data_IF_163519761901
#
_entry.id   IF_163519761901
#
_cell.length_a   1.000
_cell.length_b   1.000
_cell.length_c   1.000
_cell.angle_alpha   90.00
_cell.angle_beta   90.00
_cell.angle_gamma   90.00
#
_symmetry.space_group_name_H-M   'P 1'
#
loop_
_entity.id
_entity.type
_entity.pdbx_description
1 polymer ?
#
# COMPACT_ATOMS: atom_id res chain seq x y z
N UNK A 1 -7.04 -11.48 -19.79
CA UNK A 1 -8.23 -10.76 -19.75
C UNK A 1 -9.00 -10.16 -18.85
N UNK A 2 -10.23 -9.38 -19.20
CA UNK A 2 -11.16 -9.20 -18.17
C UNK A 2 -12.58 -10.24 -18.10
N UNK A 3 -12.82 -10.74 -17.36
CA UNK A 3 -14.32 -11.57 -17.31
C UNK A 3 -15.61 -10.86 -17.70
N UNK A 4 -16.16 -11.39 -18.33
CA UNK A 4 -17.78 -10.73 -18.19
C UNK A 4 -18.26 -9.93 -17.16
N UNK A 5 -17.95 -10.55 -16.01
CA UNK A 5 -18.28 -10.09 -14.58
C UNK A 5 -17.50 -8.68 -15.08
N UNK A 6 -16.49 -8.47 -15.06
CA UNK A 6 -15.70 -7.64 -14.96
C UNK A 6 -16.14 -6.22 -15.67
N UNK A 7 -16.27 -6.73 -17.54
CA UNK A 7 -16.61 -5.92 -18.03
C UNK A 7 -17.96 -5.08 -17.94
N UNK A 8 -19.15 -5.97 -17.86
CA UNK A 8 -19.94 -5.50 -17.03
C UNK A 8 -20.21 -4.52 -15.87
N UNK A 9 -19.47 -4.86 -14.85
CA UNK A 9 -19.57 -4.01 -13.74
C UNK A 9 -18.89 -2.84 -14.25
N UNK A 10 -17.90 -2.83 -15.06
CA UNK A 10 -17.32 -1.24 -15.61
C UNK A 10 -18.16 -0.82 -17.09
N UNK A 11 -19.11 -1.58 -17.51
CA UNK A 11 -19.95 -0.62 -18.17
C UNK A 11 -21.22 -0.12 -17.28
N UNK A 12 -22.17 -0.68 -16.43
CA UNK A 12 -22.86 -0.04 -15.60
C UNK A 12 -22.26 0.75 -14.46
N UNK A 13 -21.13 0.89 -14.50
CA UNK A 13 -20.42 2.04 -13.92
C UNK A 13 -20.46 3.32 -14.72
N UNK A 14 -20.00 3.36 -16.02
CA UNK A 14 -19.85 4.32 -17.02
C UNK A 14 -21.10 4.74 -18.04
N UNK A 15 -22.03 3.63 -17.23
CA UNK A 15 -23.66 4.07 -17.99
C UNK A 15 -23.72 5.22 -16.58
N UNK A 16 -24.20 4.60 -15.68
CA UNK A 16 -24.30 5.73 -14.55
C UNK A 16 -23.70 6.83 -14.50
N UNK A 17 -22.10 6.88 -14.92
CA UNK A 17 -21.46 8.47 -14.87
C UNK A 17 -21.80 8.89 -15.61
N UNK A 18 -22.18 9.02 -16.87
CA UNK A 18 -22.95 9.47 -17.80
C UNK A 18 -24.50 9.90 -17.83
N UNK A 19 -25.15 9.02 -16.94
CA UNK A 19 -26.35 9.39 -16.82
C UNK A 19 -26.31 10.54 -15.64
N UNK A 20 -25.65 10.66 -14.69
CA UNK A 20 -24.83 11.80 -13.28
C UNK A 20 -24.42 13.16 -14.28
N UNK A 21 -23.46 12.92 -15.06
CA UNK A 21 -23.11 14.16 -15.41
C UNK A 21 -23.78 15.12 -16.63
N UNK A 22 -24.67 13.77 -17.42
CA UNK A 22 -25.96 15.12 -18.12
C UNK A 22 -26.98 15.58 -17.26
N UNK A 23 -27.65 14.50 -16.24
CA UNK A 23 -28.32 15.12 -15.24
C UNK A 23 -27.62 16.42 -14.37
N UNK A 24 -26.52 16.93 -14.39
CA UNK A 24 -25.91 18.03 -13.95
C UNK A 24 -25.38 17.63 -12.06
N UNK A 25 -25.60 15.93 -12.15
CA UNK A 25 -25.35 15.91 -10.37
C UNK A 25 -23.71 15.79 -10.48
N UNK A 26 -23.13 15.35 -8.92
CA UNK A 26 -21.81 14.88 -9.15
C UNK A 26 -22.20 13.80 -8.95
N UNK A 27 -20.73 12.93 -9.31
CA UNK A 27 -20.38 11.54 -9.83
C UNK A 27 -20.26 10.83 -8.54
N UNK A 28 -20.91 10.02 -8.20
CA UNK A 28 -21.03 9.36 -6.83
C UNK A 28 -19.30 8.56 -7.18
N UNK A 29 -18.89 7.82 -6.00
CA UNK A 29 -17.88 7.23 -5.63
C UNK A 29 -18.18 5.56 -5.91
N UNK A 30 -17.96 4.77 -6.49
CA UNK A 30 -18.24 3.39 -6.83
C UNK A 30 -17.47 2.38 -5.95
N UNK A 31 -18.14 1.74 -4.85
CA UNK A 31 -17.09 1.34 -3.69
C UNK A 31 -15.98 1.71 -2.96
N UNK A 32 -16.18 3.08 -3.01
CA UNK A 32 -15.16 4.02 -2.67
C UNK A 32 -14.18 4.58 -3.30
N UNK A 33 -14.25 3.93 -4.36
CA UNK A 33 -13.33 4.68 -5.87
C UNK A 33 -14.23 5.21 -6.53
N UNK A 34 -13.09 5.71 -7.34
CA UNK A 34 -13.80 6.68 -8.44
C UNK A 34 -13.87 6.09 -9.61
N UNK A 35 -14.41 6.43 -10.80
CA UNK A 35 -14.91 5.83 -11.92
C UNK A 35 -13.46 5.81 -12.89
N UNK A 36 -12.31 4.83 -12.64
CA UNK A 36 -11.34 5.10 -13.76
C UNK A 36 -11.54 4.63 -15.36
N UNK A 37 -10.63 5.27 -16.26
CA UNK A 37 -10.78 4.52 -17.56
C UNK A 37 -9.85 3.26 -18.00
N UNK A 38 -10.55 2.03 -18.00
CA UNK A 38 -9.26 1.05 -18.50
C UNK A 38 -8.63 1.32 -19.95
N UNK A 39 -7.50 0.85 -20.06
CA UNK A 39 -6.57 0.75 -20.81
C UNK A 39 -5.77 -0.90 -21.37
N UNK A 40 -6.35 -1.27 -22.28
CA UNK A 40 -5.73 -2.96 -21.93
C UNK A 40 -6.20 -3.48 -21.08
N UNK A 41 -5.14 -3.94 -20.45
CA UNK A 41 -5.20 -4.69 -19.44
C UNK A 41 -5.12 -4.36 -18.11
N UNK A 42 -4.78 -2.92 -18.21
CA UNK A 42 -4.56 -2.00 -16.73
C UNK A 42 -6.42 -1.55 -16.24
N UNK A 43 -6.52 -1.51 -15.10
CA UNK A 43 -7.59 -1.00 -14.41
C UNK A 43 -7.42 0.62 -14.51
N UNK A 44 -6.45 0.77 -14.03
CA UNK A 44 -5.89 2.22 -12.99
C UNK A 44 -4.01 2.98 -13.54
N UNK A 45 -4.16 2.81 -15.36
CA UNK A 45 -2.97 2.81 -16.22
C UNK A 45 -1.96 3.74 -15.25
N UNK A 46 -2.60 5.33 -14.82
CA UNK A 46 -2.14 6.27 -14.29
C UNK A 46 -1.39 5.41 -13.25
N UNK A 47 -1.83 5.19 -11.67
CA UNK A 47 -1.81 4.65 -10.64
C UNK A 47 -0.87 3.31 -10.83
N UNK A 48 -1.03 2.87 -11.83
CA UNK A 48 -0.05 1.65 -11.80
C UNK A 48 1.19 1.89 -12.40
N UNK A 49 1.49 2.52 -13.33
CA UNK A 49 2.48 3.15 -13.36
C UNK A 49 3.33 4.24 -12.78
N UNK A 50 2.91 5.28 -11.82
CA UNK A 50 3.62 5.91 -10.86
C UNK A 50 4.17 4.52 -9.63
N UNK A 51 3.16 4.04 -9.15
CA UNK A 51 3.71 2.79 -8.23
C UNK A 51 4.85 1.88 -8.72
N UNK A 52 4.75 1.97 -10.22
CA UNK A 52 5.93 0.61 -10.86
C UNK A 52 6.84 1.82 -10.45
N UNK A 53 7.06 3.04 -11.00
CA UNK A 53 8.30 4.02 -11.12
C UNK A 53 8.55 4.45 -9.76
N UNK A 54 7.66 4.31 -8.76
CA UNK A 54 8.37 4.27 -7.10
C UNK A 54 8.95 3.09 -6.93
N UNK A 55 8.39 1.77 -7.47
CA UNK A 55 8.84 0.83 -6.65
C UNK A 55 10.70 0.54 -7.53
N UNK A 56 10.55 1.14 -8.62
CA UNK A 56 12.01 0.86 -9.59
C UNK A 56 12.92 2.51 -8.94
N UNK A 57 12.51 3.47 -8.38
CA UNK A 57 13.60 4.12 -7.65
C UNK A 57 13.86 3.57 -6.19
N UNK A 58 12.62 3.42 -5.31
CA UNK A 58 12.98 2.51 -4.26
C UNK A 58 14.39 1.22 -4.34
N UNK A 59 14.27 0.45 -5.37
CA UNK A 59 15.47 0.10 -6.01
C UNK A 59 16.36 0.31 -6.20
N UNK A 60 16.31 1.88 -7.16
CA UNK A 60 17.58 2.18 -7.44
C UNK A 60 18.86 2.71 -5.84
N UNK A 61 17.57 3.62 -5.14
CA UNK A 61 17.68 3.93 -3.37
C UNK A 61 18.29 3.04 -2.92
N UNK A 62 18.00 1.59 -2.65
CA UNK A 62 18.21 1.04 -2.02
C UNK A 62 19.97 0.37 -2.44
N UNK A 63 20.51 -0.18 -3.71
CA UNK A 63 21.58 -0.22 -4.44
C UNK A 63 22.50 0.78 -4.24
N UNK A 64 22.18 2.02 -4.35
CA UNK A 64 23.25 3.80 -4.28
C UNK A 64 23.45 3.45 -2.46
N UNK A 65 22.44 2.85 -1.42
CA UNK A 65 22.26 3.07 -0.37
C UNK A 65 23.30 1.84 -0.12
N UNK A 66 23.44 0.35 -0.05
CA UNK A 66 24.53 -0.43 -0.39
C UNK A 66 25.52 -0.25 -0.22
N UNK A 67 25.55 0.34 -1.84
CA UNK A 67 27.00 1.13 -1.88
C UNK A 67 28.03 2.20 -1.35
N UNK A 68 26.80 3.03 -1.17
CA UNK A 68 27.45 3.85 -0.09
C UNK A 68 27.41 3.95 1.38
N UNK A 69 26.70 2.80 2.32
CA UNK A 69 26.70 2.70 3.62
C UNK A 69 27.35 1.86 4.20
N UNK A 70 28.64 1.72 5.12
CA UNK A 70 29.08 0.52 5.45
C UNK A 70 28.09 -0.01 6.02
N UNK A 71 28.03 -1.64 6.14
CA UNK A 71 27.25 -2.39 7.24
C UNK A 71 27.15 -2.59 8.56
N UNK A 72 28.24 -2.18 8.76
CA UNK A 72 28.89 -1.64 10.48
C UNK A 72 28.04 -0.03 10.86
N UNK A 73 27.20 0.60 9.96
CA UNK A 73 26.45 1.35 9.97
C UNK A 73 25.35 0.92 11.28
N UNK A 74 24.62 1.50 12.24
CA UNK A 74 23.71 1.15 13.30
C UNK A 74 22.49 0.98 12.66
N UNK A 75 21.88 2.13 11.68
CA UNK A 75 20.99 1.72 10.95
C UNK A 75 20.55 1.05 9.71
N UNK A 76 22.28 0.59 9.20
CA UNK A 76 22.10 -0.44 8.13
C UNK A 76 21.43 -1.37 7.30
N UNK A 77 21.03 -2.14 8.79
CA UNK A 77 19.67 -3.27 8.53
C UNK A 77 18.27 -2.27 8.64
N UNK A 78 17.88 -1.80 9.64
CA UNK A 78 16.44 -1.32 9.72
C UNK A 78 16.27 -0.82 7.68
N UNK A 79 17.02 0.53 7.64
CA UNK A 79 17.10 1.26 6.28
C UNK A 79 16.71 0.06 5.39
N UNK A 80 17.32 -1.06 5.35
CA UNK A 80 17.81 -1.99 4.27
C UNK A 80 16.23 -2.98 4.61
N UNK A 81 16.06 -2.95 5.56
CA UNK A 81 14.31 -3.66 5.84
C UNK A 81 13.40 -2.77 5.21
N UNK A 82 13.50 -1.47 5.73
CA UNK A 82 12.19 -0.53 5.09
C UNK A 82 12.75 -0.17 3.80
N UNK A 83 13.37 -0.66 2.83
CA UNK A 83 13.49 -0.26 1.37
C UNK A 83 13.01 -1.50 0.88
N UNK A 84 13.36 -2.99 1.05
CA UNK A 84 12.65 -4.38 0.73
C UNK A 84 11.14 -4.48 1.47
N UNK A 85 10.34 -3.68 2.23
CA UNK A 85 8.98 -3.51 2.94
C UNK A 85 8.79 -2.90 1.70
N UNK A 86 9.09 -1.23 1.52
CA UNK A 86 8.48 -0.42 0.96
C UNK A 86 8.51 -1.01 -1.04
N UNK A 87 9.32 -1.89 -1.43
CA UNK A 87 9.07 -2.49 -2.51
C UNK A 87 8.37 -3.56 -2.91
N UNK A 88 8.07 -4.56 -1.69
CA UNK A 88 6.95 -5.25 -1.72
C UNK A 88 5.68 -4.33 -2.00
N UNK A 89 5.50 -3.18 -1.20
CA UNK A 89 4.25 -2.61 -1.30
C UNK A 89 4.19 -1.83 -2.78
N UNK A 90 5.24 -1.44 -2.98
CA UNK A 90 5.06 -0.71 -4.69
C UNK A 90 4.72 -1.80 -5.50
N UNK A 91 5.31 -2.87 -5.32
CA UNK A 91 4.73 -4.17 -6.01
C UNK A 91 3.09 -4.32 -6.23
N UNK A 92 2.98 -4.96 -4.88
CA UNK A 92 1.63 -4.86 -4.70
C UNK A 92 0.66 -3.76 -5.12
N UNK A 93 1.59 -2.61 -5.12
CA UNK A 93 0.48 -1.27 -5.45
C UNK A 93 0.28 -1.56 -7.22
N UNK A 94 1.47 -1.68 -7.47
CA UNK A 94 1.01 -1.61 -9.32
C UNK A 94 0.10 -2.94 -9.96
N UNK A 95 0.34 -4.39 -8.97
CA UNK A 95 -0.58 -5.40 -9.48
C UNK A 95 -1.91 -4.66 -9.25
N UNK A 96 -1.86 -4.66 -8.14
CA UNK A 96 -3.94 -3.88 -7.66
C UNK A 96 -4.26 -3.08 -8.45
N UNK A 97 -3.53 -1.92 -9.06
CA UNK A 97 -4.22 -0.77 -10.11
C UNK A 97 -4.27 -1.60 -11.36
N UNK A 98 -3.06 -2.46 -12.03
CA UNK A 98 -3.15 -3.20 -12.94
C UNK A 98 -4.76 -4.00 -12.86
N UNK A 99 -4.66 -4.73 -11.75
CA UNK A 99 -6.05 -5.64 -11.79
C UNK A 99 -6.60 -5.58 -10.28
N UNK A 100 -7.91 -5.18 -10.32
CA UNK A 100 -8.37 -5.14 -8.97
C UNK A 100 -8.97 -6.50 -8.56
N UNK A 101 -8.81 -7.39 -7.64
CA UNK A 101 -9.18 -8.61 -6.77
C UNK A 101 -9.62 -8.22 -5.73
N UNK A 102 -9.91 -8.81 -5.14
CA UNK A 102 -10.32 -9.05 -3.62
C UNK A 102 -8.77 -9.61 -3.01
N UNK A 103 -8.24 -10.08 -3.53
CA UNK A 103 -6.76 -10.66 -3.18
C UNK A 103 -5.68 -9.63 -3.04
N UNK A 104 -5.55 -9.01 -4.52
CA UNK A 104 -4.56 -8.12 -5.04
C UNK A 104 -5.28 -6.80 -3.92
N UNK A 105 -6.35 -6.39 -4.10
CA UNK A 105 -6.80 -5.20 -2.82
C UNK A 105 -6.23 -5.21 -1.26
N UNK A 106 -6.47 -6.74 -1.04
CA UNK A 106 -5.74 -7.20 0.54
C UNK A 106 -4.08 -6.93 0.62
N UNK A 107 -3.47 -7.38 -0.25
CA UNK A 107 -1.85 -7.29 -0.56
C UNK A 107 -1.57 -5.72 -0.36
N UNK A 108 -2.07 -5.28 -1.33
CA UNK A 108 -1.70 -3.55 -1.73
C UNK A 108 -2.08 -3.01 -0.16
N UNK A 109 -3.13 -3.00 0.36
CA UNK A 109 -3.58 -2.53 1.63
C UNK A 109 -2.13 -2.90 2.81
N UNK A 110 -2.17 -4.19 3.02
CA UNK A 110 -1.36 -4.78 4.12
C UNK A 110 0.25 -4.35 4.20
N UNK A 111 0.76 -4.30 2.51
CA UNK A 111 1.56 -3.77 2.49
C UNK A 111 1.82 -2.24 2.57
N UNK A 112 0.86 -1.58 2.34
CA UNK A 112 1.32 -0.03 2.60
C UNK A 112 0.72 -0.19 3.94
N UNK A 113 -0.05 -0.64 5.12
CA UNK A 113 0.28 -0.47 6.68
C UNK A 113 2.05 -1.31 6.83
N UNK A 114 2.06 -2.31 6.53
CA UNK A 114 3.59 -2.25 6.84
C UNK A 114 4.74 -1.11 6.51
N UNK A 115 4.54 -0.19 6.09
CA UNK A 115 5.16 0.52 5.02
C UNK A 115 4.78 1.90 6.26
N UNK A 116 3.98 1.81 6.19
CA UNK A 116 3.58 3.00 7.67
C UNK A 116 4.20 2.89 9.19
N UNK A 117 3.99 1.41 9.44
CA UNK A 117 4.46 0.92 10.79
C UNK A 117 6.02 1.29 10.61
N UNK A 118 6.56 0.39 9.52
CA UNK A 118 8.08 0.47 9.61
C UNK A 118 8.71 2.07 9.26
N UNK A 119 8.29 2.94 8.81
CA UNK A 119 8.22 4.40 8.79
C UNK A 119 8.54 4.80 10.42
N UNK A 120 7.28 4.48 11.33
CA UNK A 120 7.45 5.10 12.58
C UNK A 120 8.53 4.23 13.13
N UNK A 121 8.85 3.12 13.11
CA UNK A 121 9.80 2.61 14.10
C UNK A 121 11.31 2.92 12.98
N UNK A 122 11.34 3.18 11.80
CA UNK A 122 12.63 3.84 11.84
C UNK A 122 12.91 5.09 12.15
N UNK A 123 12.01 6.03 12.88
CA UNK A 123 12.07 7.30 13.10
C UNK A 123 12.25 6.98 14.66
N UNK A 124 11.78 6.19 14.95
CA UNK A 124 11.85 5.43 16.50
C UNK A 124 13.52 5.34 16.88
N UNK A 125 13.55 4.14 16.05
CA UNK A 125 15.50 3.60 16.07
C UNK A 125 16.22 4.95 15.84
N UNK A 126 15.72 5.91 14.55
CA UNK A 126 16.98 7.37 14.38
C UNK A 126 17.18 8.19 15.87
N UNK A 127 15.87 8.48 16.20
CA UNK A 127 15.76 9.10 17.49
C UNK A 127 16.34 8.69 18.47
N UNK A 128 15.91 7.61 19.10
CA UNK A 128 16.21 6.60 20.37
C UNK A 128 16.94 5.55 20.78
N UNK A 129 16.74 4.79 19.46
CA UNK A 129 17.74 3.27 19.61
C UNK A 129 18.85 3.32 19.70
N UNK A 130 19.87 4.27 19.43
CA UNK A 130 20.94 4.03 19.83
C UNK A 130 21.86 4.42 21.72
N UNK A 131 20.33 4.94 22.35
CA UNK A 131 20.60 5.21 23.75
C UNK A 131 19.85 4.08 24.27
N UNK A 132 18.43 3.58 24.12
CA UNK A 132 17.62 2.51 24.50
C UNK A 132 17.14 1.13 23.65
N UNK A 133 17.90 -0.10 23.04
CA UNK A 133 18.23 -0.46 22.56
C UNK A 133 16.84 -1.56 22.98
N UNK A 134 16.66 -2.11 24.35
CA UNK A 134 15.44 -2.94 25.07
C UNK A 134 14.62 -2.20 24.17
N UNK A 135 13.81 -1.11 24.74
CA UNK A 135 13.06 -0.19 24.26
C UNK A 135 12.37 -0.36 22.96
N UNK A 136 13.43 -0.10 21.84
CA UNK A 136 12.85 -0.22 20.50
C UNK A 136 13.06 -1.41 20.57
N UNK A 137 13.46 -2.58 20.81
CA UNK A 137 13.39 -3.93 20.90
C UNK A 137 11.68 -4.71 20.95
N UNK A 138 11.44 -3.86 22.19
CA UNK A 138 9.88 -4.16 22.37
C UNK A 138 9.03 -3.14 21.44
N UNK A 139 8.94 -1.82 21.50
CA UNK A 139 8.38 -1.31 20.46
C UNK A 139 8.46 -2.23 18.93
N UNK A 140 9.34 -2.53 18.63
CA UNK A 140 9.38 -3.04 17.26
C UNK A 140 8.23 -4.81 17.68
N UNK A 141 8.45 -5.48 18.92
CA UNK A 141 7.55 -6.76 18.84
C UNK A 141 6.11 -6.24 19.00
N UNK A 142 6.04 -4.93 19.63
CA UNK A 142 4.36 -3.88 19.84
C UNK A 142 3.91 -4.30 18.42
N UNK A 143 4.69 -3.11 17.45
CA UNK A 143 4.24 -3.04 15.99
C UNK A 143 3.95 -4.01 15.17
N UNK A 144 4.87 -5.65 15.32
CA UNK A 144 4.97 -6.63 14.63
C UNK A 144 3.45 -7.03 15.07
N UNK A 145 2.99 -7.03 16.19
CA UNK A 145 2.16 -7.73 17.03
C UNK A 145 0.85 -7.12 16.04
N UNK A 146 1.18 -5.92 16.54
CA UNK A 146 -0.12 -4.86 16.16
C UNK A 146 -0.35 -5.20 14.53
N UNK A 147 0.37 -5.28 13.32
CA UNK A 147 -0.05 -5.36 12.08
C UNK A 147 -0.62 -6.98 12.12
N UNK A 148 0.13 -7.80 12.57
CA UNK A 148 -0.48 -9.25 12.57
C UNK A 148 -2.05 -9.46 13.02
N UNK A 149 -2.20 -8.96 14.29
CA UNK A 149 -3.51 -8.94 14.01
C UNK A 149 -4.79 -7.77 13.26
N UNK A 150 -3.94 -6.67 12.84
CA UNK A 150 -4.87 -5.89 12.44
C UNK A 150 -5.05 -7.03 10.73
N UNK A 151 -4.21 -7.42 10.16
CA UNK A 151 -3.61 -8.32 8.59
C UNK A 151 -5.07 -9.15 9.65
N UNK A 152 -5.07 -10.15 10.78
CA UNK A 152 -5.49 -11.10 10.78
C UNK A 152 -6.96 -10.72 11.01
N UNK A 153 -7.52 -9.73 11.71
CA UNK A 153 -8.89 -9.21 11.82
C UNK A 153 -9.42 -8.91 10.12
N UNK A 154 -8.68 -8.27 9.68
CA UNK A 154 -9.22 -8.32 7.76
C UNK A 154 -9.46 -9.26 7.35
N UNK A 155 -8.60 -10.27 7.77
CA UNK A 155 -8.67 -11.48 6.67
C UNK A 155 -9.44 -12.37 7.27
N UNK A 156 -9.72 -12.95 8.24
CA UNK A 156 -10.81 -13.58 9.19
C UNK A 156 -12.18 -13.57 9.69
N UNK A 157 -12.25 -12.05 9.77
CA UNK A 157 -13.33 -11.70 10.39
C UNK A 157 -14.48 -11.11 9.56
N UNK A 158 -13.72 -9.70 8.60
CA UNK A 158 -14.44 -8.79 7.87
C UNK A 158 -13.43 -7.66 7.18
N UNK A 159 -13.77 -7.77 5.90
CA UNK A 159 -12.43 -7.32 4.98
C UNK A 159 -13.57 -5.92 5.26
N UNK A 160 -13.06 -4.70 6.02
CA UNK A 160 -13.63 -3.18 5.92
C UNK A 160 -12.38 -2.24 5.46
N UNK A 161 -12.47 -1.82 4.27
CA UNK A 161 -12.06 -0.87 4.07
C UNK A 161 -11.85 0.41 4.43
N UNK A 162 -12.69 1.02 4.78
CA UNK A 162 -12.85 2.29 5.87
C UNK A 162 -12.55 2.31 6.75
N UNK A 163 -12.40 0.98 7.50
CA UNK A 163 -11.60 0.72 8.81
C UNK A 163 -9.96 0.08 8.58
N UNK A 164 -9.85 0.11 7.85
CA UNK A 164 -8.22 -0.10 7.35
C UNK A 164 -7.73 1.45 6.56
N UNK A 165 -8.61 2.27 6.04
CA UNK A 165 -8.24 3.24 5.47
C UNK A 165 -7.71 4.40 6.83
N UNK A 166 -8.59 4.30 7.85
CA UNK A 166 -9.13 4.95 9.04
C UNK A 166 -7.90 4.46 9.95
N UNK A 167 -7.48 3.13 10.27
CA UNK A 167 -6.15 2.76 10.76
C UNK A 167 -4.92 3.67 10.11
N UNK A 168 -4.78 3.47 8.76
CA UNK A 168 -3.62 3.74 8.44
C UNK A 168 -3.50 5.33 8.20
N UNK A 169 -4.47 5.96 8.46
CA UNK A 169 -3.80 7.79 8.78
C UNK A 169 -4.42 8.03 10.27
N UNK A 170 -4.55 6.96 10.62
CA UNK A 170 -4.57 7.50 12.27
C UNK A 170 -3.26 7.32 12.84
N UNK A 171 -2.35 6.27 12.27
CA UNK A 171 -0.96 5.63 12.51
C UNK A 171 0.21 6.49 12.25
N UNK A 172 -0.17 7.14 10.63
CA UNK A 172 1.04 7.38 9.99
C UNK A 172 0.52 8.95 9.77
#
# INVERSE_FOLDING_TARGET
>A
GWTCRDDCKYECMWLTVRVYVQGGYKVPQFHGKWPFSRFLFFQEPASAFASFLNGVASFVMLHRYKASVPPSSPMYHTCITFAWVSLNAWFWSTVFHTKDTAVTEKLDYFCASAVVLHSIYLCCVRTLGLRRPALIGIFRAFLLLFLTCHVSYLTLVRFDYGYNMAANVAIG
#
